data_IF_905870247701
#
_entry.id   IF_905870247701
#
_cell.length_a   1.000
_cell.length_b   1.000
_cell.length_c   1.000
_cell.angle_alpha   90.00
_cell.angle_beta   90.00
_cell.angle_gamma   90.00
#
_symmetry.space_group_name_H-M   'P 1'
#
loop_
_entity.id
_entity.type
_entity.pdbx_description
1 polymer ?
#
# COMPACT_ATOMS: atom_id res chain seq x y z
N UNK A 1 -8.73 -20.25 -2.42
CA UNK A 1 -7.42 -21.35 -3.20
C UNK A 1 -7.64 -20.39 -4.53
N UNK A 2 -6.82 -18.66 -4.77
CA UNK A 2 -6.80 -18.41 -5.89
C UNK A 2 -5.03 -18.38 -6.58
N UNK A 3 -4.21 -19.42 -6.08
CA UNK A 3 -2.87 -19.36 -6.15
C UNK A 3 -2.27 -19.99 -7.13
N UNK A 4 -3.40 -20.87 -7.79
CA UNK A 4 -2.30 -21.67 -9.22
C UNK A 4 -3.14 -21.85 -10.16
N UNK A 5 -4.43 -21.96 -9.89
CA UNK A 5 -5.65 -21.84 -11.04
C UNK A 5 -5.55 -20.31 -11.93
N UNK A 6 -6.10 -19.21 -11.02
CA UNK A 6 -5.91 -17.95 -11.51
C UNK A 6 -4.21 -17.29 -12.13
N UNK A 7 -3.54 -17.75 -11.67
CA UNK A 7 -1.99 -17.35 -11.87
C UNK A 7 -1.67 -18.17 -13.23
N UNK A 8 -2.04 -19.50 -13.14
CA UNK A 8 -1.46 -20.42 -14.37
C UNK A 8 -2.67 -19.65 -15.74
N UNK A 9 -3.57 -19.27 -15.45
CA UNK A 9 -4.84 -18.51 -16.56
C UNK A 9 -4.30 -17.42 -16.65
N UNK A 10 -3.67 -16.66 -15.76
CA UNK A 10 -2.99 -15.12 -15.79
C UNK A 10 -1.71 -15.45 -16.53
N UNK A 11 -0.94 -16.29 -16.11
CA UNK A 11 0.77 -16.76 -16.86
C UNK A 11 -0.07 -17.12 -18.48
N UNK A 12 -1.04 -17.89 -18.80
CA UNK A 12 -1.54 -17.81 -20.25
C UNK A 12 -1.74 -16.58 -21.02
N UNK A 13 -2.84 -15.61 -20.11
CA UNK A 13 -3.30 -14.67 -20.81
C UNK A 13 -1.54 -13.90 -21.11
N UNK A 14 -0.67 -13.56 -20.29
CA UNK A 14 0.15 -12.89 -20.94
C UNK A 14 0.84 -13.30 -21.56
N UNK A 15 1.23 -14.73 -21.82
CA UNK A 15 2.40 -15.19 -22.54
C UNK A 15 1.43 -15.17 -24.10
N UNK A 16 0.27 -15.26 -24.17
CA UNK A 16 -0.43 -14.91 -25.46
C UNK A 16 -0.23 -12.96 -26.19
N UNK A 17 -0.21 -12.35 -24.24
CA UNK A 17 -0.23 -10.55 -24.94
C UNK A 17 1.12 -10.77 -24.92
N UNK A 18 1.96 -11.38 -24.32
CA UNK A 18 3.69 -11.02 -25.08
C UNK A 18 3.54 -11.30 -26.43
N UNK A 19 3.33 -12.34 -26.74
CA UNK A 19 3.44 -12.79 -28.30
C UNK A 19 3.02 -11.61 -29.24
N UNK A 20 1.71 -11.43 -28.84
CA UNK A 20 0.89 -10.70 -29.64
C UNK A 20 1.43 -8.69 -29.66
N UNK A 21 1.92 -8.76 -28.70
CA UNK A 21 2.90 -7.62 -28.34
C UNK A 21 4.04 -6.95 -28.93
N UNK A 22 4.80 -8.72 -29.19
CA UNK A 22 5.82 -8.35 -30.37
C UNK A 22 5.48 -8.76 -31.76
N UNK A 23 4.41 -9.11 -32.03
CA UNK A 23 3.78 -9.37 -33.28
C UNK A 23 2.95 -8.11 -33.87
N UNK A 24 3.05 -7.09 -33.24
CA UNK A 24 2.23 -5.62 -33.47
C UNK A 24 3.31 -4.58 -33.18
N UNK A 25 4.96 -4.72 -32.93
CA UNK A 25 5.66 -3.80 -33.01
C UNK A 25 5.53 -2.74 -31.91
N UNK A 26 4.46 -2.25 -30.69
CA UNK A 26 4.47 -1.64 -30.07
C UNK A 26 5.25 -2.51 -28.83
N UNK A 27 6.35 -1.65 -28.86
CA UNK A 27 7.43 -1.30 -28.10
C UNK A 27 6.76 -1.29 -26.61
N UNK A 28 5.97 0.30 -26.72
CA UNK A 28 5.20 0.07 -25.30
C UNK A 28 3.99 -0.75 -23.99
N UNK A 29 3.51 -1.51 -25.14
CA UNK A 29 2.57 -2.78 -24.75
C UNK A 29 3.53 -3.95 -24.16
N UNK A 30 4.62 -3.95 -25.64
CA UNK A 30 5.39 -5.31 -24.84
C UNK A 30 6.05 -4.67 -23.39
N UNK A 31 6.54 -3.44 -23.76
CA UNK A 31 7.21 -3.13 -21.63
C UNK A 31 6.36 -3.19 -20.96
N UNK A 32 4.99 -2.65 -21.27
CA UNK A 32 4.02 -2.76 -20.19
C UNK A 32 3.59 -4.68 -19.51
N UNK A 33 3.73 -5.79 -20.80
CA UNK A 33 3.37 -7.05 -20.76
C UNK A 33 4.15 -7.65 -19.52
N UNK A 34 5.63 -7.46 -20.61
CA UNK A 34 6.80 -7.58 -19.52
C UNK A 34 7.05 -7.55 -18.03
N UNK A 35 6.67 -5.59 -17.80
CA UNK A 35 6.20 -5.32 -16.40
C UNK A 35 4.66 -6.41 -15.82
N UNK A 36 4.06 -6.71 -16.19
CA UNK A 36 3.16 -7.31 -15.17
C UNK A 36 3.26 -8.98 -15.28
N UNK A 37 3.90 -9.37 -16.27
CA UNK A 37 4.47 -10.81 -16.49
C UNK A 37 5.42 -10.94 -14.90
N UNK A 38 6.36 -9.66 -14.80
CA UNK A 38 7.70 -10.17 -14.05
C UNK A 38 7.03 -9.93 -12.63
N UNK A 39 6.08 -9.38 -11.94
CA UNK A 39 5.03 -8.80 -10.72
C UNK A 39 4.30 -10.37 -10.65
N UNK A 40 3.77 -10.65 -11.58
CA UNK A 40 3.03 -11.87 -11.73
C UNK A 40 4.18 -13.20 -10.79
N UNK A 41 4.86 -13.48 -11.90
CA UNK A 41 6.58 -14.82 -11.37
C UNK A 41 6.72 -14.05 -10.19
N UNK A 42 7.42 -12.78 -9.72
CA UNK A 42 7.71 -12.62 -8.35
C UNK A 42 6.39 -13.03 -7.04
N UNK A 43 5.33 -12.95 -7.21
CA UNK A 43 4.30 -13.37 -6.16
C UNK A 43 4.41 -14.82 -6.23
N UNK A 44 4.73 -15.54 -7.31
CA UNK A 44 4.63 -16.89 -7.71
C UNK A 44 5.78 -17.53 -7.16
N UNK A 45 6.80 -16.45 -6.58
CA UNK A 45 8.21 -16.91 -6.06
C UNK A 45 9.33 -17.38 -7.30
N UNK A 46 9.15 -17.01 -8.20
CA UNK A 46 9.96 -17.39 -9.21
C UNK A 46 11.09 -16.19 -9.83
N UNK A 47 11.20 -15.62 -8.52
CA UNK A 47 12.52 -14.49 -8.63
C UNK A 47 13.03 -14.76 -9.77
N UNK A 48 14.00 -15.27 -10.33
CA UNK A 48 14.82 -15.08 -11.68
C UNK A 48 13.74 -14.40 -12.67
N UNK A 49 12.89 -15.18 -12.88
CA UNK A 49 12.05 -15.03 -14.55
C UNK A 49 11.70 -13.31 -13.85
N UNK A 50 11.10 -13.08 -12.73
CA UNK A 50 10.73 -11.77 -12.17
C UNK A 50 11.57 -10.75 -12.49
N UNK A 51 12.94 -10.64 -12.23
CA UNK A 51 13.89 -9.98 -12.08
C UNK A 51 14.73 -9.98 -13.52
N UNK A 52 14.29 -10.66 -14.55
CA UNK A 52 14.66 -10.24 -15.97
C UNK A 52 13.89 -10.09 -16.95
N UNK A 53 12.17 -10.36 -16.16
CA UNK A 53 11.03 -9.73 -16.80
C UNK A 53 11.30 -8.33 -16.83
N UNK A 54 11.31 -7.93 -15.36
CA UNK A 54 11.31 -6.29 -15.42
C UNK A 54 12.24 -5.78 -15.62
N UNK A 55 13.16 -6.04 -15.35
CA UNK A 55 14.75 -5.94 -16.49
C UNK A 55 14.55 -5.68 -17.94
N UNK A 56 13.69 -6.45 -18.50
CA UNK A 56 13.79 -5.97 -19.96
C UNK A 56 12.53 -4.77 -19.94
N UNK A 57 11.50 -4.96 -19.45
CA UNK A 57 10.69 -3.86 -19.31
C UNK A 57 11.11 -2.47 -19.02
N UNK A 58 11.85 -2.52 -18.10
CA UNK A 58 13.19 -1.38 -17.38
C UNK A 58 13.86 -0.54 -18.66
N UNK A 59 14.26 -1.37 -19.71
CA UNK A 59 15.14 -1.32 -20.63
C UNK A 59 14.14 -0.64 -21.97
N UNK A 60 12.84 -0.93 -22.37
CA UNK A 60 12.27 -0.74 -23.51
C UNK A 60 11.72 0.81 -22.72
N UNK A 61 11.28 0.45 -21.34
CA UNK A 61 10.82 2.16 -20.92
C UNK A 61 11.82 3.22 -20.74
N UNK A 62 13.27 2.79 -20.43
CA UNK A 62 14.36 3.88 -20.75
C UNK A 62 14.43 4.31 -21.98
N UNK A 63 14.07 3.32 -22.94
CA UNK A 63 14.07 3.75 -24.35
C UNK A 63 13.30 4.84 -24.34
N UNK A 64 11.70 4.75 -24.40
CA UNK A 64 11.06 5.35 -24.52
C UNK A 64 10.64 6.44 -23.85
N UNK A 65 11.76 6.64 -22.61
CA UNK A 65 11.34 7.95 -21.77
C UNK A 65 10.22 8.03 -21.02
N UNK A 66 9.86 6.79 -20.53
CA UNK A 66 8.22 6.87 -19.71
C UNK A 66 8.93 6.68 -18.40
N UNK A 67 9.51 7.64 -17.83
CA UNK A 67 9.61 7.78 -16.41
C UNK A 67 8.82 7.74 -15.63
N UNK A 68 7.72 7.45 -15.47
CA UNK A 68 6.35 7.02 -14.72
C UNK A 68 6.00 5.53 -14.49
N UNK A 69 6.72 4.84 -15.84
CA UNK A 69 6.77 3.24 -15.84
C UNK A 69 7.99 2.54 -15.13
N UNK A 70 9.13 3.42 -15.46
CA UNK A 70 10.16 2.97 -14.99
C UNK A 70 10.19 3.24 -13.30
N UNK A 71 9.20 4.35 -12.70
CA UNK A 71 9.39 4.32 -11.09
C UNK A 71 8.32 3.38 -10.86
N UNK A 72 6.94 2.78 -11.31
CA UNK A 72 6.27 2.05 -11.23
C UNK A 72 7.39 0.45 -10.98
N UNK A 73 7.66 0.12 -12.22
CA UNK A 73 8.90 -0.77 -12.16
C UNK A 73 9.67 -1.07 -10.77
N UNK A 74 10.65 0.15 -10.72
CA UNK A 74 10.75 0.05 -9.06
C UNK A 74 9.94 0.22 -7.47
N UNK A 75 9.35 0.99 -8.22
CA UNK A 75 8.22 0.23 -6.75
C UNK A 75 7.93 -1.26 -6.74
N UNK A 76 7.49 -1.65 -7.58
CA UNK A 76 6.81 -3.42 -7.50
C UNK A 76 8.60 -4.06 -7.57
N UNK A 77 9.33 -3.68 -7.77
CA UNK A 77 10.45 -4.22 -6.68
C UNK A 77 10.64 -4.05 -5.54
N UNK A 78 10.24 -2.91 -5.04
CA UNK A 78 10.48 -2.90 -3.82
C UNK A 78 9.46 -3.73 -2.91
N UNK A 79 8.12 -3.78 -3.39
CA UNK A 79 7.22 -4.53 -2.74
C UNK A 79 7.62 -6.42 -2.89
N UNK A 80 8.50 -6.87 -4.02
CA UNK A 80 9.18 -8.41 -3.79
C UNK A 80 10.26 -8.33 -2.62
N UNK A 81 10.95 -7.38 -2.41
CA UNK A 81 12.14 -6.87 -1.59
C UNK A 81 11.06 -7.28 -0.28
N UNK A 82 10.46 -6.35 0.01
CA UNK A 82 9.58 -5.83 1.49
C UNK A 82 9.29 -7.40 1.34
N UNK A 83 8.75 -8.68 0.82
CA UNK A 83 8.52 -9.22 0.86
C UNK A 83 9.08 -10.69 0.95
N UNK A 84 10.34 -10.70 1.07
CA UNK A 84 11.62 -11.12 1.27
C UNK A 84 11.92 -10.74 2.37
N UNK A 85 11.93 -9.97 3.44
CA UNK A 85 12.25 -9.06 4.39
C UNK A 85 13.71 -8.60 3.93
N UNK A 86 14.06 -8.22 2.63
CA UNK A 86 14.78 -7.30 1.88
C UNK A 86 14.63 -5.78 2.40
N UNK A 87 14.27 -5.22 3.39
CA UNK A 87 13.86 -4.36 4.02
C UNK A 87 15.05 -2.65 3.04
N UNK A 88 16.85 -3.10 3.01
CA UNK A 88 17.28 -1.97 2.94
C UNK A 88 17.40 -1.94 1.44
N UNK A 89 17.39 -3.11 0.29
CA UNK A 89 16.69 -2.58 -0.90
C UNK A 89 16.14 -2.30 -1.45
N UNK A 90 14.53 -2.99 -1.01
CA UNK A 90 13.21 -2.21 -0.46
C UNK A 90 13.49 -0.41 -1.10
N UNK A 91 14.12 -0.13 0.34
CA UNK A 91 14.36 1.63 0.28
C UNK A 91 15.13 2.06 -0.33
N UNK A 92 16.11 1.93 -0.78
CA UNK A 92 17.31 1.72 -2.13
C UNK A 92 16.15 1.77 -3.25
N UNK A 93 15.78 1.31 -3.72
CA UNK A 93 14.37 1.35 -4.95
C UNK A 93 13.01 2.32 -4.77
N UNK A 94 13.10 2.63 -3.47
CA UNK A 94 12.02 3.58 -3.15
C UNK A 94 12.68 4.81 -3.45
N UNK A 95 13.73 5.01 -2.95
CA UNK A 95 14.63 6.76 -3.36
C UNK A 95 14.85 7.01 -4.70
N UNK A 96 15.35 5.79 -5.30
CA UNK A 96 15.30 6.12 -6.81
C UNK A 96 13.96 6.39 -7.68
N UNK A 97 12.61 6.05 -6.72
CA UNK A 97 11.27 6.26 -7.36
C UNK A 97 11.47 7.52 -7.29
N UNK A 98 11.44 8.24 -5.86
CA UNK A 98 11.23 9.25 -5.23
C UNK A 98 11.81 10.16 -6.09
N UNK A 99 13.36 10.52 -6.57
CA UNK A 99 13.93 11.16 -7.18
C UNK A 99 13.28 11.22 -8.90
N UNK A 100 13.30 10.08 -9.25
CA UNK A 100 12.32 9.81 -10.81
C UNK A 100 10.94 10.38 -10.67
N UNK A 101 10.42 10.44 -9.82
CA UNK A 101 9.02 11.60 -9.71
C UNK A 101 8.86 12.25 -9.16
N UNK A 102 10.19 13.47 -8.99
CA UNK A 102 9.95 14.96 -8.44
C UNK A 102 9.81 15.50 -9.13
N UNK A 103 8.29 16.43 -8.60
CA UNK A 103 7.96 17.55 -9.86
C UNK A 103 7.26 16.67 -11.03
N UNK A 104 6.92 15.15 -10.68
CA UNK A 104 5.58 14.82 -11.41
C UNK A 104 4.20 15.15 -10.73
N UNK A 105 3.43 16.11 -10.81
CA UNK A 105 2.25 16.16 -10.52
C UNK A 105 1.36 15.13 -10.87
N UNK A 106 1.43 14.25 -10.44
CA UNK A 106 0.18 12.75 -10.42
C UNK A 106 -0.78 12.47 -9.47
N UNK A 107 -0.67 13.20 -8.69
CA UNK A 107 -0.91 12.49 -6.94
C UNK A 107 -1.82 11.35 -7.44
N UNK A 108 -2.20 10.69 -7.85
CA UNK A 108 -3.10 9.83 -7.87
C UNK A 108 -2.00 8.69 -7.84
N UNK A 109 -1.15 8.93 -9.20
CA UNK A 109 -0.39 8.08 -9.18
C UNK A 109 0.98 7.97 -8.18
N UNK A 110 1.02 8.37 -7.18
CA UNK A 110 2.05 8.26 -6.34
C UNK A 110 1.48 8.01 -5.01
N UNK A 111 -0.16 7.56 -5.35
CA UNK A 111 -0.33 6.94 -3.53
C UNK A 111 -0.01 5.59 -3.71
N UNK A 112 0.06 4.75 -4.51
CA UNK A 112 0.72 3.57 -4.33
C UNK A 112 2.34 3.57 -3.82
N UNK A 113 2.80 4.59 -4.59
CA UNK A 113 4.51 4.49 -4.26
C UNK A 113 4.61 5.41 -2.44
N UNK A 114 3.34 6.06 -2.11
CA UNK A 114 3.37 6.35 -0.63
C UNK A 114 2.91 4.93 0.23
N UNK A 115 2.07 4.70 -0.14
CA UNK A 115 1.50 2.82 0.51
C UNK A 115 3.09 2.17 0.61
N UNK A 116 3.52 1.94 -0.09
CA UNK A 116 4.83 1.21 -0.15
C UNK A 116 6.08 1.51 1.32
N UNK A 117 6.03 2.70 0.56
CA UNK A 117 7.12 3.60 1.85
C UNK A 117 6.20 3.59 3.21
N UNK A 118 4.82 3.90 3.71
CA UNK A 118 4.15 3.55 4.15
C UNK A 118 4.86 2.22 5.23
N UNK A 119 4.51 1.36 4.07
CA UNK A 119 4.42 -0.44 4.55
C UNK A 119 5.64 -1.02 4.49
N UNK A 120 7.20 0.09 4.04
CA UNK A 120 8.69 -0.25 4.82
C UNK A 120 8.84 0.46 5.84
N UNK A 121 8.49 1.69 5.79
CA UNK A 121 8.49 2.43 7.19
C UNK A 121 7.70 1.79 8.74
N UNK A 122 7.12 1.33 8.30
CA UNK A 122 5.68 -0.03 9.16
C UNK A 122 7.20 -1.45 9.12
N UNK A 123 7.11 -1.72 8.69
CA UNK A 123 8.66 -2.90 8.96
C UNK A 123 9.85 -2.56 9.58
N UNK A 124 10.33 -1.48 9.31
CA UNK A 124 11.60 -0.74 10.25
C UNK A 124 10.72 -0.54 11.55
N UNK A 125 9.62 -0.02 12.16
CA UNK A 125 9.38 0.37 13.02
C UNK A 125 9.74 1.58 13.32
N UNK A 126 9.67 2.53 11.85
CA UNK A 126 9.08 3.74 11.88
C UNK A 126 7.59 4.08 11.80
N UNK A 127 6.80 4.42 13.32
CA UNK A 127 5.94 4.94 12.88
C UNK A 127 5.29 6.20 12.47
N UNK A 128 5.83 6.80 12.86
CA UNK A 128 5.91 8.52 12.28
C UNK A 128 5.43 8.19 10.82
N UNK A 129 6.75 7.69 10.06
CA UNK A 129 7.18 7.41 8.59
C UNK A 129 5.88 7.16 8.39
N UNK A 130 5.87 5.89 8.62
CA UNK A 130 4.42 5.25 8.51
C UNK A 130 3.45 6.11 8.47
N UNK A 131 2.89 6.19 9.65
CA UNK A 131 1.86 7.81 9.59
C UNK A 131 1.71 8.32 8.75
N UNK A 132 2.69 8.89 8.09
CA UNK A 132 2.36 10.30 7.32
C UNK A 132 2.57 9.94 5.92
N UNK A 133 3.34 8.61 5.42
CA UNK A 133 2.82 7.91 4.25
C UNK A 133 1.36 7.23 3.91
N UNK A 134 0.99 6.67 5.03
CA UNK A 134 -0.01 5.94 4.86
C UNK A 134 -1.61 7.01 4.84
N UNK A 135 -1.32 8.26 5.67
CA UNK A 135 -1.90 9.32 5.76
C UNK A 135 -2.32 9.97 4.00
N UNK A 136 -1.22 10.38 3.68
CA UNK A 136 -0.83 10.71 2.17
C UNK A 136 -1.55 9.97 1.03
N UNK A 137 -1.27 8.44 1.24
CA UNK A 137 -1.91 7.58 -0.10
C UNK A 137 -3.31 7.47 0.43
N UNK A 138 -3.92 7.02 1.83
CA UNK A 138 -4.91 6.99 1.77
C UNK A 138 -5.74 8.40 1.48
N UNK A 139 -5.51 9.60 2.17
CA UNK A 139 -5.97 10.59 0.78
C UNK A 139 -6.16 10.49 -0.45
N UNK A 140 -5.31 10.23 -1.19
CA UNK A 140 -5.06 10.37 -2.57
C UNK A 140 -6.02 9.26 -3.28
N UNK A 141 -5.73 7.66 -2.41
CA UNK A 141 -6.48 6.85 -2.98
C UNK A 141 -8.00 6.86 -2.98
N UNK A 142 -8.42 7.97 -1.99
CA UNK A 142 -9.70 8.10 -2.02
C UNK A 142 -10.27 9.13 -2.68
N UNK A 143 -9.75 10.19 -3.32
CA UNK A 143 -9.92 11.23 -4.21
C UNK A 143 -10.29 10.81 -5.57
N UNK A 144 -9.10 9.62 -5.83
CA UNK A 144 -9.72 8.77 -7.06
C UNK A 144 -10.64 7.61 -7.09
N UNK A 145 -11.32 7.43 -6.06
CA UNK A 145 -12.36 6.41 -5.63
C UNK A 145 -11.99 5.06 -6.02
N UNK A 146 -10.67 4.58 -5.69
CA UNK A 146 -9.64 3.45 -5.65
C UNK A 146 -9.92 2.45 -4.56
N UNK A 147 -11.31 2.00 -4.87
CA UNK A 147 -11.30 0.98 -3.82
C UNK A 147 -10.74 -0.12 -3.26
N UNK A 148 -10.04 -1.12 -3.78
CA UNK A 148 -8.81 -2.21 -3.45
C UNK A 148 -7.92 -1.00 -2.76
N UNK A 149 -7.13 0.05 -3.22
CA UNK A 149 -6.46 0.43 -3.02
C UNK A 149 -6.68 0.90 -1.49
N UNK A 150 -7.69 1.90 -1.03
CA UNK A 150 -8.31 2.47 0.07
C UNK A 150 -8.07 1.30 0.90
N UNK A 151 -8.89 0.05 0.30
CA UNK A 151 -8.74 -1.06 1.47
C UNK A 151 -7.63 -1.82 2.08
N UNK A 152 -6.12 -1.88 0.87
CA UNK A 152 -5.26 -1.79 1.42
C UNK A 152 -4.94 -0.77 2.61
N UNK A 153 -4.76 0.17 2.48
CA UNK A 153 -4.57 1.53 3.06
C UNK A 153 -4.99 1.10 4.50
N UNK A 154 -6.03 0.47 4.60
CA UNK A 154 -6.80 0.79 5.59
C UNK A 154 -6.01 -0.63 6.80
N UNK A 155 -6.08 -1.48 6.33
CA UNK A 155 -5.00 -2.81 6.86
C UNK A 155 -4.06 -2.41 7.08
N UNK A 156 -3.02 -1.60 6.41
CA UNK A 156 -1.62 -0.73 7.15
C UNK A 156 -1.91 -0.19 8.30
N UNK A 157 -3.01 0.54 8.47
CA UNK A 157 -3.25 1.43 9.39
C UNK A 157 -3.63 0.69 10.66
N UNK A 158 -4.24 -0.35 10.24
CA UNK A 158 -4.66 -1.20 11.48
C UNK A 158 -3.19 -2.09 11.89
N UNK A 159 -2.19 -2.65 10.69
CA UNK A 159 -0.88 -3.14 11.40
C UNK A 159 -0.16 -2.03 12.22
N UNK A 160 -0.29 -0.21 11.88
CA UNK A 160 0.31 0.12 12.46
C UNK A 160 -0.46 0.93 13.95
N UNK A 161 -1.98 0.87 14.12
CA UNK A 161 -2.43 0.54 15.20
C UNK A 161 -2.14 -0.51 15.89
N UNK A 162 -2.08 -1.45 15.63
CA UNK A 162 -1.43 -2.10 17.13
C UNK A 162 0.36 -2.38 16.90
N UNK A 163 0.73 -1.87 16.32
CA UNK A 163 2.07 -1.18 16.59
C UNK A 163 2.29 -0.61 17.69
N UNK A 164 1.65 0.69 17.30
CA UNK A 164 1.23 1.73 18.74
C UNK A 164 0.47 1.13 19.53
N UNK A 165 -0.27 0.31 19.76
CA UNK A 165 -0.80 -0.33 21.23
C UNK A 165 -2.29 0.80 20.99
N UNK A 166 -2.75 0.73 19.90
CA UNK A 166 -4.16 1.44 19.61
C UNK A 166 -5.29 0.40 19.25
N UNK A 167 -5.81 -0.88 20.18
CA UNK A 167 -6.31 -1.92 19.48
C UNK A 167 -7.94 -1.57 19.56
N UNK A 168 -8.41 -0.39 20.08
CA UNK A 168 -9.55 -0.42 19.75
C UNK A 168 -9.84 -0.07 18.45
N UNK A 169 -9.37 1.71 18.18
CA UNK A 169 -8.94 2.12 16.59
C UNK A 169 -9.19 0.54 15.88
N UNK A 170 -8.11 -0.32 15.64
CA UNK A 170 -7.60 -1.37 15.14
C UNK A 170 -9.02 -2.39 14.93
N UNK A 171 -9.91 -2.55 15.94
CA UNK A 171 -11.34 -3.60 15.79
C UNK A 171 -11.89 -2.62 15.64
N UNK A 172 -12.16 -0.90 15.49
CA UNK A 172 -13.34 -0.76 14.71
C UNK A 172 -12.57 -1.06 13.30
N UNK A 173 -12.23 -0.37 12.82
CA UNK A 173 -11.37 -0.29 11.30
C UNK A 173 -11.45 -2.22 10.66
N UNK A 174 -11.60 -2.72 11.30
CA UNK A 174 -11.63 -4.42 11.01
C UNK A 174 -12.73 -5.41 10.46
N UNK A 175 -13.71 -4.53 11.79
CA UNK A 175 -15.27 -4.70 11.38
C UNK A 175 -15.31 -3.91 10.29
N UNK A 176 -15.13 -2.78 10.54
CA UNK A 176 -15.45 -2.01 8.78
C UNK A 176 -15.01 -2.36 7.30
N UNK A 177 -14.05 -3.19 7.55
CA UNK A 177 -13.15 -3.94 6.16
C UNK A 177 -14.19 -5.26 6.05
N UNK A 178 -14.51 -6.04 7.10
CA UNK A 178 -15.16 -6.62 6.84
C UNK A 178 -17.08 -6.79 6.18
N UNK A 179 -17.40 -5.70 6.50
CA UNK A 179 -18.79 -5.36 6.46
C UNK A 179 -18.24 -4.67 4.57
N UNK A 180 -17.20 -3.99 4.52
CA UNK A 180 -17.36 -3.69 2.83
C UNK A 180 -16.97 -5.34 2.09
N UNK A 181 -16.35 -5.77 2.45
CA UNK A 181 -16.36 -7.33 1.62
C UNK A 181 -17.17 -8.09 1.56
N UNK A 182 -18.08 -8.28 2.61
CA UNK A 182 -19.13 -8.73 2.44
C UNK A 182 -20.29 -7.98 1.37
N UNK A 183 -19.83 -6.57 1.58
CA UNK A 183 -20.53 -5.79 0.46
C UNK A 183 -20.61 -5.52 -1.06
N UNK A 184 -19.23 -5.77 -1.20
CA UNK A 184 -19.30 -5.88 -2.75
C UNK A 184 -18.22 -7.45 -3.37
N UNK A 185 -19.09 -8.62 -2.18
CA UNK A 185 -19.41 -10.11 -2.68
C UNK A 185 -18.04 -10.54 -2.52
N UNK A 186 -16.64 -10.53 -2.05
CA UNK A 186 -15.33 -10.55 -1.78
C UNK A 186 -15.25 -11.61 -0.90
N UNK A 187 -15.76 -12.35 -0.69
CA UNK A 187 -15.92 -12.98 1.06
C UNK A 187 -15.03 -14.12 0.99
N UNK A 188 -13.93 -14.65 0.43
CA UNK A 188 -13.37 -15.44 0.17
C UNK A 188 -11.74 -15.46 -0.26
N UNK A 189 -11.21 -15.13 0.58
CA UNK A 189 -9.81 -14.36 0.35
C UNK A 189 -8.87 -15.59 1.70
N UNK A 190 -8.54 -17.05 1.50
CA UNK A 190 -7.79 -17.36 2.79
C UNK A 190 -6.72 -16.97 3.36
N UNK A 191 -5.49 -16.12 2.75
CA UNK A 191 -4.30 -15.22 2.81
C UNK A 191 -4.91 -14.37 3.68
N UNK A 192 -5.70 -13.68 3.69
CA UNK A 192 -6.02 -12.28 3.81
C UNK A 192 -6.71 -12.50 5.12
N UNK A 193 -7.97 -13.47 5.56
CA UNK A 193 -8.75 -14.13 6.18
C UNK A 193 -7.79 -14.54 7.58
N UNK A 194 -6.66 -15.32 7.30
CA UNK A 194 -5.42 -15.44 7.76
C UNK A 194 -5.25 -14.22 8.72
N UNK A 195 -4.86 -13.24 7.80
CA UNK A 195 -3.82 -12.09 7.99
C UNK A 195 -5.17 -11.22 9.22
N UNK A 196 -5.86 -11.19 8.42
CA UNK A 196 -7.74 -10.21 9.37
C UNK A 196 -7.88 -11.18 10.86
N UNK A 197 -7.99 -12.43 10.84
CA UNK A 197 -8.16 -13.18 11.54
C UNK A 197 -7.12 -13.09 12.64
N UNK A 198 -5.85 -13.28 12.34
CA UNK A 198 -4.75 -12.56 13.22
C UNK A 198 -4.53 -11.45 14.02
N UNK A 199 -5.14 -10.40 13.34
CA UNK A 199 -4.97 -9.19 13.39
C UNK A 199 -6.39 -9.27 14.53
N UNK A 200 -7.39 -9.33 14.53
CA UNK A 200 -8.61 -9.38 15.55
C UNK A 200 -8.04 -9.89 16.74
N UNK A 201 -7.46 -11.45 16.68
CA UNK A 201 -7.16 -11.90 17.66
C UNK A 201 -6.23 -11.04 18.68
N UNK A 202 -5.18 -10.46 18.49
CA UNK A 202 -3.98 -9.78 18.90
C UNK A 202 -4.80 -8.54 19.30
N UNK A 203 -6.05 -7.95 18.94
CA UNK A 203 -6.36 -6.54 19.20
C UNK A 203 -7.06 -6.75 20.50
N UNK A 204 -7.63 -8.13 20.24
CA UNK A 204 -9.02 -8.56 21.38
C UNK A 204 -8.31 -9.02 22.72
N UNK A 205 -6.82 -9.34 22.60
CA UNK A 205 -5.72 -10.09 23.65
C UNK A 205 -5.64 -8.78 24.62
N UNK A 206 -5.48 -7.63 24.16
CA UNK A 206 -4.34 -6.38 24.38
C UNK A 206 -5.88 -5.31 25.18
N UNK A 207 -7.29 -6.12 24.92
CA UNK A 207 -8.39 -4.85 25.33
C UNK A 207 -9.21 -6.03 26.52
N UNK A 208 -9.80 -4.80 27.29
CA UNK A 208 -11.44 -5.67 27.89
C UNK A 208 -12.05 -5.72 27.00
N UNK A 209 -12.62 -7.08 27.06
CA UNK A 209 -13.80 -7.63 26.26
C UNK A 209 -14.99 -6.79 25.95
N UNK A 210 -15.48 -6.47 26.52
CA UNK A 210 -17.10 -5.14 26.54
C UNK A 210 -16.20 -3.99 25.87
N UNK A 211 -15.46 -3.48 25.62
CA UNK A 211 -14.40 -2.20 25.13
C UNK A 211 -13.98 -2.81 23.88
N UNK A 212 -13.62 -3.74 23.87
CA UNK A 212 -13.24 -4.62 22.31
C UNK A 212 -15.06 -4.98 21.13
N UNK A 213 -15.89 -4.89 22.25
CA UNK A 213 -17.18 -5.50 21.44
C UNK A 213 -18.07 -4.00 20.96
N UNK A 214 -17.76 -3.38 21.74
CA UNK A 214 -18.30 -1.88 21.75
C UNK A 214 -17.44 -1.18 20.14
N UNK A 215 -16.68 -1.07 20.24
CA UNK A 215 -15.39 -1.11 19.46
C UNK A 215 -15.68 -1.83 18.08
N UNK A 216 -15.56 -3.03 17.74
CA UNK A 216 -16.40 -3.97 16.60
C UNK A 216 -17.34 -3.71 16.32
N UNK A 217 -18.42 -3.53 16.91
CA UNK A 217 -20.05 -2.66 16.87
C UNK A 217 -19.79 -1.68 16.18
N UNK A 218 -19.41 -0.53 16.95
CA UNK A 218 -18.98 0.32 16.05
C UNK A 218 -18.64 0.52 14.84
N UNK A 219 -17.52 -0.26 14.35
CA UNK A 219 -17.16 -0.39 13.06
C UNK A 219 -17.81 -0.79 12.03
N UNK A 220 -18.78 -1.97 12.74
CA UNK A 220 -19.78 -2.49 11.81
C UNK A 220 -20.81 -1.12 11.35
N UNK A 221 -20.76 -0.62 11.78
CA UNK A 221 -21.72 0.41 12.19
C UNK A 221 -21.39 1.48 10.76
N UNK A 222 -20.28 1.49 10.51
CA UNK A 222 -19.00 2.61 9.57
C UNK A 222 -19.47 1.94 8.24
N UNK A 223 -19.86 3.40 7.39
CA UNK A 223 -19.32 3.04 5.92
C UNK A 223 -17.90 3.34 5.74
N UNK A 224 -17.79 2.91 3.93
CA UNK A 224 -16.20 3.01 3.64
C UNK A 224 -15.60 4.09 3.94
N UNK A 225 -16.36 4.89 3.63
CA UNK A 225 -15.80 6.43 3.90
C UNK A 225 -15.58 6.79 5.30
N UNK A 226 -16.49 6.60 6.43
CA UNK A 226 -16.41 7.14 7.81
C UNK A 226 -15.41 6.12 7.98
N UNK A 227 -14.99 4.87 7.51
CA UNK A 227 -14.04 4.05 8.44
C UNK A 227 -12.43 4.92 7.87
N UNK A 228 -12.51 5.93 6.41
CA UNK A 228 -11.61 6.58 6.43
C UNK A 228 -11.22 7.74 7.26
N UNK A 229 -11.98 8.36 7.53
CA UNK A 229 -12.18 9.42 8.46
C UNK A 229 -11.83 9.17 9.78
N UNK A 230 -12.65 8.01 9.94
CA UNK A 230 -12.05 7.17 11.61
C UNK A 230 -10.67 6.59 11.61
N UNK A 231 -9.86 6.56 10.10
CA UNK A 231 -8.24 6.03 10.33
C UNK A 231 -7.55 7.03 10.49
N UNK A 232 -8.06 8.14 9.30
CA UNK A 232 -7.34 9.64 9.77
C UNK A 232 -7.06 9.93 11.30
N UNK A 233 -8.44 10.28 11.59
CA UNK A 233 -8.35 11.02 12.75
C UNK A 233 -8.56 9.79 14.29
N UNK A 234 -8.24 8.78 14.69
CA UNK A 234 -8.25 8.30 15.16
C UNK A 234 -6.79 7.46 15.67
N UNK A 235 -6.19 7.05 14.13
CA UNK A 235 -4.68 6.30 14.22
C UNK A 235 -3.81 7.14 13.92
N UNK A 236 -4.16 8.03 12.55
CA UNK A 236 -2.69 8.36 12.43
C UNK A 236 -3.01 9.79 12.90
N UNK A 237 -3.70 10.91 13.29
CA UNK A 237 -3.46 11.70 13.60
C UNK A 237 -2.73 11.91 14.97
N UNK A 238 -3.65 10.93 15.77
CA UNK A 238 -2.73 10.53 17.24
C UNK A 238 -1.17 10.68 17.50
N UNK A 239 -0.45 9.98 16.35
CA UNK A 239 1.08 9.99 15.83
C UNK A 239 1.65 11.51 15.56
N UNK A 240 0.78 12.29 15.39
CA UNK A 240 1.51 13.67 14.50
C UNK A 240 1.26 14.67 16.09
N UNK A 241 0.39 14.04 16.89
CA UNK A 241 0.01 15.14 17.68
C UNK A 241 1.71 15.26 19.01
N UNK A 242 2.00 14.37 19.17
CA UNK A 242 3.22 14.26 19.80
C UNK A 242 4.90 14.93 18.90
N UNK A 243 4.56 15.93 17.86
CA UNK A 243 5.45 16.53 16.85
C UNK A 243 5.30 18.15 17.46
N UNK A 244 3.67 18.41 18.15
CA UNK A 244 4.20 19.50 18.66
C UNK A 244 5.11 19.62 20.04
N UNK A 245 6.39 20.08 19.73
CA UNK A 245 7.05 20.27 21.22
C UNK A 245 6.43 21.69 21.37
N UNK A 246 6.40 21.77 22.85
CA UNK A 246 5.71 23.36 23.14
C UNK A 246 7.62 23.90 23.09
N UNK A 247 7.57 24.64 21.86
CA UNK A 247 8.85 25.16 21.64
C UNK A 247 9.12 26.57 20.81
N UNK A 248 7.63 26.66 19.63
CA UNK A 248 7.76 27.94 19.21
C UNK A 248 7.36 29.14 19.64
N UNK A 249 7.40 29.65 20.80
CA UNK A 249 6.76 30.98 21.46
C UNK A 249 7.47 32.02 19.99
N UNK A 250 5.97 32.68 20.15
CA UNK A 250 6.26 34.15 19.29
C UNK A 250 7.18 34.59 18.75
N UNK A 251 7.39 34.63 17.65
CA UNK A 251 8.80 35.95 17.32
C UNK A 251 7.62 37.18 17.07
N UNK A 252 8.23 38.02 18.04
CA UNK A 252 7.85 39.05 17.71
C UNK A 252 8.42 40.03 16.63
N UNK A 253 7.29 40.97 15.98
CA UNK A 253 6.90 41.46 14.87
C UNK A 253 7.85 43.08 15.51
N UNK A 254 9.40 43.09 15.21
CA UNK A 254 10.14 44.06 14.98
C UNK A 254 9.60 44.70 13.67
N UNK A 255 8.89 45.91 13.69
CA UNK A 255 8.46 47.13 12.71
C UNK A 255 9.56 47.78 12.44
N UNK A 256 10.35 47.63 11.53
CA UNK A 256 11.14 48.70 10.25
C UNK A 256 10.43 49.58 10.13
N UNK A 257 11.05 51.01 10.90
CA UNK A 257 11.00 52.39 10.49
C UNK A 257 11.95 53.60 11.30
#
# INVERSE_FOLDING_TARGET
AFDRGDYDEARSYFDRDLTQAGASGSQWRLAMTLMHTGILEGRLGNFPVAEQRLDQSMRLHRHLGDAWAIAKILADRATLHVERGQFEQAKLLLEECEVLLRGVNLPDRLAHFRQLCGLLALRRGDCEMAARQLEAALRAHRTVGHQKYMDEDLLLIVELALAVQLPLPALCLLAAHGTHLDGVGLVDYPRLKHRVDSMIGAARSCTEPAAADAAWLHGLALSQDAAVDYALNEVLNRLRIDVVSPGQTEMEQVPVR
#
